data_IF_276933486504
#
_entry.id   IF_276933486504
#
_cell.length_a   1.000
_cell.length_b   1.000
_cell.length_c   1.000
_cell.angle_alpha   90.00
_cell.angle_beta   90.00
_cell.angle_gamma   90.00
#
_symmetry.space_group_name_H-M   'P 1'
#
loop_
_entity.id
_entity.type
_entity.pdbx_description
1 polymer ?
#
# COMPACT_ATOMS: atom_id res chain seq x y z
N UNK A 1 7.03 -8.57 -14.33
CA UNK A 1 7.73 -8.41 -13.05
C UNK A 1 6.87 -9.27 -11.70
N UNK A 2 7.50 -9.56 -11.09
CA UNK A 2 6.64 -9.68 -9.80
C UNK A 2 6.88 -8.86 -9.21
N UNK A 3 5.58 -8.45 -8.24
CA UNK A 3 5.85 -6.97 -7.50
C UNK A 3 6.00 -7.72 -6.11
N UNK A 4 6.69 -7.59 -4.95
CA UNK A 4 6.43 -7.61 -3.44
C UNK A 4 5.67 -6.94 -3.05
N UNK A 5 4.26 -7.53 -2.15
CA UNK A 5 2.84 -6.97 -1.32
C UNK A 5 3.27 -7.83 0.03
N UNK A 6 3.23 -6.99 0.83
CA UNK A 6 2.93 -7.11 2.90
C UNK A 6 1.85 -6.62 2.92
N UNK A 7 1.17 -7.69 3.82
CA UNK A 7 -0.23 -7.43 3.84
C UNK A 7 -0.82 -7.85 5.12
N UNK A 8 -1.80 -7.60 5.57
CA UNK A 8 -2.85 -8.10 6.89
C UNK A 8 -4.09 -8.49 6.04
N UNK A 9 -4.85 -9.37 6.81
CA UNK A 9 -6.18 -9.62 6.49
C UNK A 9 -6.49 -10.09 8.22
N UNK A 10 -7.79 -9.39 8.17
CA UNK A 10 -8.81 -9.80 9.26
C UNK A 10 -10.19 -10.45 8.90
N UNK A 11 -10.03 -11.37 9.67
CA UNK A 11 -11.67 -12.05 9.58
C UNK A 11 -12.23 -12.14 10.41
N UNK A 12 -13.75 -11.43 9.71
CA UNK A 12 -14.68 -11.23 11.13
C UNK A 12 -15.48 -9.41 10.52
N UNK A 13 -16.17 -9.72 11.16
CA UNK A 13 -17.20 -8.23 11.11
C UNK A 13 -17.29 -7.70 12.35
N UNK A 14 -16.81 -6.26 12.37
CA UNK A 14 -17.43 -5.45 13.31
C UNK A 14 -16.82 -4.17 12.74
N UNK A 15 -17.63 -3.25 13.62
CA UNK A 15 -17.00 -1.66 13.13
C UNK A 15 -15.36 -0.91 13.90
N UNK A 16 -14.97 -2.41 15.04
CA UNK A 16 -13.50 -2.42 15.83
C UNK A 16 -12.08 -2.78 14.47
N UNK A 17 -13.17 -3.94 13.91
CA UNK A 17 -12.35 -4.34 12.62
C UNK A 17 -11.94 -3.35 11.70
N UNK A 18 -12.87 -2.55 11.26
CA UNK A 18 -12.61 -1.52 10.24
C UNK A 18 -11.85 -0.25 11.15
N UNK A 19 -11.93 -0.13 11.93
CA UNK A 19 -10.71 0.98 12.52
C UNK A 19 -9.51 0.33 13.10
N UNK A 20 -9.62 -0.86 13.35
CA UNK A 20 -8.19 -1.36 13.74
C UNK A 20 -7.70 -1.70 12.50
N UNK A 21 -8.02 -2.04 11.40
CA UNK A 21 -7.54 -2.16 10.33
C UNK A 21 -7.26 -0.89 9.39
N UNK A 22 -7.96 0.23 9.19
CA UNK A 22 -7.11 1.33 8.95
C UNK A 22 -6.38 2.44 9.72
N UNK A 23 -6.41 2.05 11.06
CA UNK A 23 -5.06 2.62 11.36
C UNK A 23 -4.52 1.72 11.51
N UNK A 24 -3.84 0.31 11.57
CA UNK A 24 -3.10 -0.10 11.41
C UNK A 24 -2.35 -0.25 10.08
N UNK A 25 -3.13 0.14 9.28
CA UNK A 25 -2.99 0.30 7.63
C UNK A 25 -2.17 1.64 7.22
N UNK A 26 -2.37 2.72 7.84
CA UNK A 26 -1.85 3.85 8.37
C UNK A 26 -0.68 3.71 9.03
N UNK A 27 0.07 3.31 10.05
CA UNK A 27 0.09 3.56 10.92
C UNK A 27 1.75 2.13 10.12
N UNK A 28 1.37 1.37 9.50
CA UNK A 28 2.31 0.81 8.64
C UNK A 28 2.93 1.69 7.74
N UNK A 29 2.25 2.53 6.69
CA UNK A 29 2.75 3.50 5.69
C UNK A 29 3.55 4.39 6.45
N UNK A 30 3.20 5.08 7.64
CA UNK A 30 3.84 5.78 8.70
C UNK A 30 4.84 5.17 9.00
N UNK A 31 5.54 3.90 9.49
CA UNK A 31 6.57 3.70 9.68
C UNK A 31 8.15 3.62 8.24
N UNK A 32 7.31 3.69 7.63
CA UNK A 32 8.13 4.01 6.18
C UNK A 32 8.56 5.79 5.95
N UNK A 33 7.56 6.73 5.93
CA UNK A 33 7.75 7.99 5.82
C UNK A 33 7.24 8.71 6.73
N UNK A 34 7.51 9.65 7.90
CA UNK A 34 6.95 10.44 8.54
C UNK A 34 6.00 11.56 8.46
N UNK A 35 6.03 12.27 7.03
CA UNK A 35 5.82 13.86 6.75
C UNK A 35 4.60 13.73 5.49
N UNK A 36 4.84 12.49 4.51
CA UNK A 36 4.41 12.72 3.48
C UNK A 36 3.30 11.41 2.67
N UNK A 37 2.36 11.58 3.73
CA UNK A 37 1.63 10.42 3.42
C UNK A 37 0.29 10.71 3.62
N UNK A 38 -0.63 10.59 2.46
CA UNK A 38 -2.24 10.84 2.12
C UNK A 38 -2.80 9.19 2.18
N UNK A 39 -4.07 9.29 2.91
CA UNK A 39 -4.82 8.08 2.83
C UNK A 39 -6.09 8.87 2.16
N UNK A 40 -6.77 8.28 1.33
CA UNK A 40 -8.13 8.52 0.88
C UNK A 40 -8.86 7.14 1.25
N UNK A 41 -9.66 7.11 2.41
CA UNK A 41 -10.68 6.70 2.34
C UNK A 41 -12.36 6.87 1.78
N UNK A 42 -12.83 5.60 0.75
CA UNK A 42 -13.85 5.93 1.12
C UNK A 42 -14.92 4.49 1.45
N UNK A 43 -16.00 5.44 1.18
CA UNK A 43 -16.93 4.42 2.16
C UNK A 43 -17.81 3.46 0.82
N UNK A 44 -18.02 2.56 0.84
CA UNK A 44 -19.10 1.47 0.66
C UNK A 44 -19.43 1.94 -1.15
N UNK A 45 -18.24 2.22 -1.96
CA UNK A 45 -18.53 2.92 -3.16
C UNK A 45 -19.25 1.96 -4.06
N UNK A 46 -19.84 0.79 -4.03
CA UNK A 46 -20.51 0.08 -4.68
C UNK A 46 -22.13 0.41 -4.55
N UNK A 47 -22.41 0.93 -2.94
CA UNK A 47 -23.69 1.07 -2.47
C UNK A 47 -24.32 2.56 -3.08
N UNK A 48 -22.84 3.34 -3.21
CA UNK A 48 -23.52 5.34 -3.39
C UNK A 48 -23.12 5.38 -4.95
N UNK A 49 -22.52 4.78 -5.85
CA UNK A 49 -22.02 4.82 -7.19
C UNK A 49 -23.20 4.21 -8.21
N UNK A 50 -24.50 3.50 -7.77
CA UNK A 50 -25.37 2.81 -8.71
C UNK A 50 -25.77 1.20 -8.48
N UNK A 51 -25.58 0.60 -7.89
CA UNK A 51 -26.28 -0.08 -7.55
C UNK A 51 -27.63 -0.07 -6.32
N UNK A 52 -27.28 0.61 -5.62
CA UNK A 52 -28.62 1.29 -4.41
C UNK A 52 -29.24 2.31 -4.52
N UNK A 53 -28.53 3.72 -5.58
CA UNK A 53 -29.08 4.69 -6.08
C UNK A 53 -30.51 4.15 -6.75
N UNK A 54 -31.40 4.28 -6.72
CA UNK A 54 -32.49 4.09 -7.47
C UNK A 54 -32.43 4.53 -9.22
N UNK A 55 -31.58 4.45 -9.56
CA UNK A 55 -30.98 4.69 -11.40
C UNK A 55 -31.85 4.10 -11.74
N UNK A 56 -33.15 4.02 -12.85
CA UNK A 56 -33.73 3.58 -13.94
C UNK A 56 -32.42 3.11 -14.37
N UNK A 57 -32.01 2.17 -14.68
CA UNK A 57 -30.62 1.72 -15.94
C UNK A 57 -30.61 0.95 -15.88
N UNK A 58 -30.03 0.18 -17.21
CA UNK A 58 -29.56 -1.84 -17.61
C UNK A 58 -28.41 -1.97 -16.35
N UNK A 59 -28.37 -3.14 -16.41
CA UNK A 59 -27.04 -3.51 -16.00
C UNK A 59 -25.66 -3.04 -16.79
N UNK A 60 -25.93 -3.20 -17.93
CA UNK A 60 -24.80 -2.54 -19.08
C UNK A 60 -24.75 -0.85 -19.45
N UNK A 61 -25.44 -0.19 -18.74
CA UNK A 61 -25.71 1.11 -18.17
C UNK A 61 -24.75 1.49 -17.13
N UNK A 62 -25.66 0.86 -15.43
CA UNK A 62 -24.72 0.93 -14.61
C UNK A 62 -22.92 0.13 -14.32
N UNK A 63 -23.51 -0.66 -15.55
CA UNK A 63 -21.58 -0.94 -15.64
C UNK A 63 -20.71 0.40 -16.88
N UNK A 64 -21.37 1.05 -17.52
CA UNK A 64 -20.64 2.08 -18.22
C UNK A 64 -20.34 3.11 -17.12
N UNK A 65 -21.65 3.40 -16.50
CA UNK A 65 -21.27 4.45 -15.49
C UNK A 65 -19.90 4.38 -14.75
N UNK A 66 -20.33 3.09 -14.22
CA UNK A 66 -18.94 2.95 -13.06
C UNK A 66 -17.70 3.29 -13.58
N UNK A 67 -17.42 2.04 -15.15
CA UNK A 67 -16.16 2.44 -15.82
C UNK A 67 -15.75 3.68 -16.28
N UNK A 68 -16.65 4.72 -16.02
CA UNK A 68 -16.60 6.15 -16.65
C UNK A 68 -16.19 6.65 -15.37
N UNK A 69 -16.88 6.52 -14.39
CA UNK A 69 -16.30 7.26 -12.79
C UNK A 69 -14.82 6.83 -12.56
N UNK A 70 -14.87 5.19 -12.78
CA UNK A 70 -13.29 4.58 -12.38
C UNK A 70 -12.10 4.93 -13.34
N UNK A 71 -12.14 5.47 -14.45
CA UNK A 71 -11.17 6.43 -15.21
C UNK A 71 -11.72 7.75 -15.39
N UNK A 72 -12.08 8.26 -14.79
CA UNK A 72 -12.32 9.41 -14.39
C UNK A 72 -12.14 10.19 -15.58
N UNK A 73 -13.38 9.77 -16.71
CA UNK A 73 -13.92 10.00 -17.54
C UNK A 73 -15.10 10.87 -17.92
N UNK A 74 -15.01 11.83 -16.82
CA UNK A 74 -15.94 12.93 -16.50
C UNK A 74 -17.00 13.54 -17.90
N UNK A 75 -16.08 13.80 -18.83
CA UNK A 75 -17.06 14.40 -20.04
C UNK A 75 -17.78 13.15 -20.45
N UNK A 76 -17.62 12.10 -21.24
CA UNK A 76 -18.59 10.63 -21.33
C UNK A 76 -19.22 10.49 -20.33
N UNK A 77 -19.24 10.26 -18.61
CA UNK A 77 -19.82 10.33 -18.09
C UNK A 77 -21.05 11.50 -17.69
N UNK A 78 -21.23 12.42 -17.95
CA UNK A 78 -21.92 13.68 -18.36
C UNK A 78 -22.75 13.52 -19.42
N UNK A 79 -22.63 12.88 -20.93
CA UNK A 79 -23.05 12.52 -22.25
C UNK A 79 -23.82 11.58 -21.11
N UNK A 80 -23.33 10.34 -20.46
CA UNK A 80 -24.56 9.37 -19.93
C UNK A 80 -25.48 9.77 -19.87
N UNK A 81 -25.08 10.43 -18.23
CA UNK A 81 -25.83 10.74 -17.09
C UNK A 81 -27.21 11.88 -18.10
N UNK A 82 -26.36 12.89 -18.99
CA UNK A 82 -27.82 13.52 -19.67
C UNK A 82 -29.09 12.98 -20.36
N UNK A 83 -28.05 11.94 -20.37
CA UNK A 83 -29.66 10.33 -21.61
C UNK A 83 -30.75 9.99 -19.94
N UNK A 84 -30.63 10.17 -18.94
CA UNK A 84 -31.28 9.37 -18.06
C UNK A 84 -32.63 10.07 -17.37
N UNK A 85 -33.46 9.50 -17.15
CA UNK A 85 -34.64 9.57 -16.92
C UNK A 85 -34.51 10.29 -15.77
N UNK A 86 -33.84 10.12 -14.46
CA UNK A 86 -34.02 10.66 -13.56
C UNK A 86 -33.07 11.65 -13.33
N UNK A 87 -33.37 12.73 -13.49
CA UNK A 87 -32.89 14.13 -13.73
C UNK A 87 -31.54 14.67 -11.74
N UNK A 88 -32.53 13.68 -10.82
CA UNK A 88 -31.98 13.96 -9.69
C UNK A 88 -30.59 13.25 -9.00
N UNK A 89 -30.92 11.83 -9.91
CA UNK A 89 -29.86 10.92 -9.43
C UNK A 89 -28.34 11.52 -10.64
N UNK A 90 -28.88 11.86 -11.28
CA UNK A 90 -28.31 12.10 -12.62
C UNK A 90 -26.99 13.25 -12.22
N UNK A 91 -27.88 14.62 -11.99
CA UNK A 91 -27.36 15.14 -11.17
C UNK A 91 -26.04 15.37 -9.90
N UNK A 92 -26.30 14.33 -9.27
CA UNK A 92 -26.43 13.91 -7.68
C UNK A 92 -24.39 13.26 -8.59
N UNK A 93 -24.51 12.32 -9.20
CA UNK A 93 -23.57 11.44 -9.98
C UNK A 93 -22.84 12.12 -10.78
N UNK A 94 -22.83 13.71 -11.63
CA UNK A 94 -22.04 14.57 -11.63
C UNK A 94 -21.56 15.46 -11.31
N UNK A 95 -22.11 15.58 -9.76
CA UNK A 95 -20.90 16.14 -8.70
C UNK A 95 -19.92 15.11 -8.21
N UNK A 96 -20.15 13.31 -8.11
CA UNK A 96 -18.81 13.00 -7.70
C UNK A 96 -17.65 13.13 -7.19
N UNK A 97 -17.20 13.41 -8.55
CA UNK A 97 -15.60 13.82 -8.80
C UNK A 97 -15.51 15.33 -7.69
N UNK A 98 -16.40 16.28 -7.27
CA UNK A 98 -16.36 17.34 -6.30
C UNK A 98 -16.25 16.41 -4.73
N UNK A 99 -17.00 15.71 -4.23
CA UNK A 99 -17.48 15.35 -3.36
C UNK A 99 -15.74 14.60 -2.46
N UNK A 100 -14.33 15.24 -2.49
CA UNK A 100 -13.22 15.08 -2.19
C UNK A 100 -12.84 16.27 -1.13
N UNK A 101 -12.11 16.09 -0.35
CA UNK A 101 -12.00 16.63 0.93
C UNK A 101 -12.27 16.06 2.56
N UNK A 102 -12.06 16.84 3.66
CA UNK A 102 -12.37 16.47 4.94
C UNK A 102 -13.84 15.92 5.34
N UNK A 103 -14.10 16.60 6.24
CA UNK A 103 -15.62 16.00 7.23
C UNK A 103 -16.29 17.04 6.33
N UNK A 104 -16.37 17.91 5.76
CA UNK A 104 -17.31 18.58 4.85
C UNK A 104 -17.77 17.83 3.47
N UNK A 105 -17.16 16.67 2.99
CA UNK A 105 -17.54 15.72 1.89
C UNK A 105 -18.70 15.22 2.24
N UNK A 106 -19.40 15.19 3.64
CA UNK A 106 -20.49 13.84 4.29
C UNK A 106 -21.79 15.16 4.11
N UNK A 107 -21.46 16.80 4.22
CA UNK A 107 -22.38 17.39 4.62
C UNK A 107 -22.76 17.86 3.15
N UNK A 108 -21.71 17.84 1.97
CA UNK A 108 -22.11 18.04 0.57
C UNK A 108 -22.44 16.95 -0.09
N UNK A 109 -22.38 15.68 0.06
CA UNK A 109 -23.46 14.80 -0.44
C UNK A 109 -24.32 14.57 0.22
N UNK A 110 -25.07 14.80 1.33
CA UNK A 110 -26.45 14.82 1.60
C UNK A 110 -27.39 15.93 1.45
N UNK A 111 -26.65 16.57 1.06
CA UNK A 111 -27.35 18.11 0.04
C UNK A 111 -27.41 17.31 -1.27
N UNK A 112 -26.82 17.13 -1.84
CA UNK A 112 -26.61 16.36 -3.47
C UNK A 112 -28.05 15.12 -3.38
N UNK A 113 -27.92 14.42 -2.93
CA UNK A 113 -29.04 13.11 -2.75
C UNK A 113 -29.20 12.79 -1.60
N UNK A 114 -30.31 12.09 -1.14
CA UNK A 114 -30.40 11.46 0.23
C UNK A 114 -32.04 10.67 0.07
N UNK A 115 -31.59 9.76 0.57
CA UNK A 115 -32.94 8.96 1.14
C UNK A 115 -31.88 8.14 2.21
N UNK A 116 -32.81 7.09 3.00
CA UNK A 116 -32.91 6.63 4.02
C UNK A 116 -31.78 5.71 3.88
N UNK A 117 -31.28 5.16 3.36
CA UNK A 117 -30.10 4.50 3.17
C UNK A 117 -28.54 4.95 2.72
N UNK A 118 -28.82 5.90 1.64
CA UNK A 118 -27.36 6.92 1.48
C UNK A 118 -27.37 7.43 2.60
N UNK A 119 -28.31 8.23 3.24
CA UNK A 119 -28.02 8.93 5.13
C UNK A 119 -27.63 8.10 6.06
N UNK A 120 -28.14 6.77 6.03
CA UNK A 120 -27.35 5.74 7.25
C UNK A 120 -25.73 5.41 6.74
N UNK A 121 -25.43 5.35 5.20
CA UNK A 121 -24.19 4.94 5.04
C UNK A 121 -23.46 6.21 4.80
N UNK A 122 -23.48 7.50 5.19
CA UNK A 122 -23.08 8.38 4.94
C UNK A 122 -22.73 9.16 6.75
N UNK A 123 -23.64 8.77 7.33
CA UNK A 123 -23.33 8.43 8.93
C UNK A 123 -22.27 7.84 9.25
N UNK A 124 -22.72 6.51 8.90
CA UNK A 124 -21.41 5.62 9.38
C UNK A 124 -20.20 5.66 8.93
N UNK A 125 -19.91 6.00 7.76
CA UNK A 125 -19.02 6.94 7.09
C UNK A 125 -18.22 7.82 7.90
N UNK A 126 -19.08 8.76 8.14
CA UNK A 126 -18.36 10.19 8.90
C UNK A 126 -18.05 10.01 10.07
N UNK A 127 -18.97 8.82 10.78
CA UNK A 127 -18.21 8.37 12.16
C UNK A 127 -17.01 7.81 12.38
N UNK A 128 -16.54 6.64 11.03
CA UNK A 128 -15.45 6.39 10.90
C UNK A 128 -14.16 6.82 10.78
N UNK A 129 -14.79 8.05 9.76
CA UNK A 129 -13.68 9.47 9.50
C UNK A 129 -13.06 10.26 10.78
N UNK A 130 -14.24 10.14 11.46
CA UNK A 130 -13.92 11.07 12.94
C UNK A 130 -13.53 9.84 14.05
N UNK A 131 -13.77 8.79 14.36
CA UNK A 131 -12.68 8.37 15.29
C UNK A 131 -11.34 7.61 14.35
N UNK A 132 -11.29 7.56 13.09
CA UNK A 132 -10.04 7.36 12.95
C UNK A 132 -9.14 8.89 12.64
N UNK A 133 -9.61 9.96 12.42
CA UNK A 133 -8.74 11.12 12.71
C UNK A 133 -8.49 11.19 14.37
N UNK A 134 -9.17 10.66 15.34
CA UNK A 134 -9.18 11.27 16.46
C UNK A 134 -7.77 10.42 16.66
N UNK A 135 -7.15 9.71 16.11
CA UNK A 135 -6.34 8.67 16.29
C UNK A 135 -5.14 8.96 16.13
N UNK A 136 -4.97 8.86 14.47
CA UNK A 136 -4.12 9.53 13.57
C UNK A 136 -3.78 11.10 13.37
N UNK A 137 -4.66 11.85 14.03
CA UNK A 137 -4.09 13.40 13.99
C UNK A 137 -5.39 13.89 12.38
N UNK A 138 -5.70 15.29 12.26
CA UNK A 138 -5.98 15.75 11.37
C UNK A 138 -5.24 16.03 10.13
N UNK A 139 -5.55 15.84 8.89
CA UNK A 139 -5.26 16.31 8.00
C UNK A 139 -4.77 15.36 7.00
N UNK A 140 -4.23 14.08 8.02
CA UNK A 140 -4.20 12.79 7.02
C UNK A 140 -4.96 11.62 6.19
N UNK A 141 -5.90 11.93 7.00
CA UNK A 141 -7.29 10.98 6.54
C UNK A 141 -7.81 12.42 4.91
N UNK A 142 -8.32 12.09 4.20
CA UNK A 142 -8.94 12.45 2.99
C UNK A 142 -10.53 11.54 2.47
N UNK A 143 -11.29 12.10 2.26
CA UNK A 143 -12.66 11.38 2.27
C UNK A 143 -12.55 11.77 0.62
N UNK A 144 -12.83 10.60 -0.03
CA UNK A 144 -13.20 11.00 -1.89
C UNK A 144 -14.52 9.41 -2.02
N UNK A 145 -15.69 10.37 -2.21
CA UNK A 145 -16.74 9.44 -2.27
C UNK A 145 -16.93 9.09 -3.95
N UNK A 146 -16.06 10.21 -4.78
CA UNK A 146 -16.22 9.47 -6.36
C UNK A 146 -14.95 8.30 -6.57
N UNK A 147 -14.53 7.90 -5.68
CA UNK A 147 -13.80 6.55 -5.82
C UNK A 147 -14.46 5.40 -6.18
N UNK A 148 -13.56 4.36 -6.99
CA UNK A 148 -14.31 2.86 -7.48
C UNK A 148 -13.10 2.54 -7.49
N UNK A 149 -13.03 1.05 -7.15
CA UNK A 149 -12.02 0.17 -7.43
C UNK A 149 -12.25 -1.08 -8.27
N UNK A 150 -11.16 -1.39 -8.74
CA UNK A 150 -11.66 -2.52 -9.70
C UNK A 150 -11.85 -3.73 -9.09
N UNK A 151 -11.65 -4.30 -8.09
CA UNK A 151 -11.61 -4.97 -7.39
C UNK A 151 -13.27 -5.40 -7.25
N UNK A 152 -14.01 -6.36 -7.70
CA UNK A 152 -15.52 -6.70 -7.55
C UNK A 152 -15.72 -7.08 -6.27
N UNK A 153 -14.85 -7.82 -5.75
CA UNK A 153 -15.24 -8.10 -4.23
C UNK A 153 -14.87 -7.34 -3.02
N UNK A 154 -14.66 -5.79 -3.28
CA UNK A 154 -15.45 -5.24 -2.24
C UNK A 154 -16.54 -4.98 -2.17
N UNK A 155 -16.78 -4.66 -1.05
CA UNK A 155 -18.30 -4.51 -0.37
C UNK A 155 -18.60 -3.45 0.95
N UNK A 156 -17.63 -2.69 1.41
CA UNK A 156 -17.54 -1.55 2.38
C UNK A 156 -16.55 -0.65 1.98
N UNK A 157 -15.83 0.03 3.18
CA UNK A 157 -14.78 0.96 3.17
C UNK A 157 -13.86 0.72 2.39
N UNK A 158 -13.29 1.56 1.68
CA UNK A 158 -12.40 1.00 0.68
C UNK A 158 -11.01 2.00 0.88
N UNK A 159 -9.95 1.89 1.26
CA UNK A 159 -8.99 2.78 1.84
C UNK A 159 -7.71 2.95 0.71
N UNK A 160 -7.04 3.74 0.15
CA UNK A 160 -5.46 3.78 -0.48
C UNK A 160 -4.70 4.98 0.33
N UNK A 161 -3.74 4.25 0.18
CA UNK A 161 -2.32 5.06 0.49
C UNK A 161 -1.21 5.18 -0.60
N UNK A 162 -1.26 6.63 -0.40
CA UNK A 162 0.28 7.10 -0.98
C UNK A 162 1.16 7.86 -0.69
N UNK A 163 2.27 7.77 -1.04
CA UNK A 163 3.29 8.24 -0.89
C UNK A 163 3.61 9.48 -1.72
N UNK A 164 4.55 10.51 -0.95
CA UNK A 164 4.99 11.89 -2.09
C UNK A 164 6.06 11.20 -2.76
N UNK A 165 6.02 11.59 -3.98
CA UNK A 165 7.34 11.51 -5.10
C UNK A 165 7.03 10.06 -5.57
N UNK A 166 5.91 9.50 -5.32
CA UNK A 166 5.33 8.15 -6.00
C UNK A 166 4.80 8.54 -7.41
N UNK A 167 3.98 9.53 -7.35
CA UNK A 167 2.20 9.41 -8.32
C UNK A 167 1.29 7.92 -8.29
N UNK A 168 1.69 6.95 -7.84
CA UNK A 168 0.79 5.83 -7.67
C UNK A 168 0.10 5.29 -5.94
N UNK A 169 -0.66 4.59 -5.96
CA UNK A 169 -1.07 3.99 -4.74
C UNK A 169 -0.26 3.08 -4.65
N UNK A 170 0.69 2.79 -3.36
CA UNK A 170 1.16 2.04 -2.32
C UNK A 170 0.71 1.41 -1.68
N UNK A 171 -0.55 1.66 -0.72
CA UNK A 171 -1.70 0.72 -0.55
C UNK A 171 -2.69 0.97 -0.80
N UNK A 172 -3.49 -0.47 -0.87
CA UNK A 172 -4.48 -0.77 -1.35
C UNK A 172 -5.37 -1.48 -0.09
N UNK A 173 -6.33 -1.59 0.38
CA UNK A 173 -7.60 -2.60 1.10
C UNK A 173 -8.97 -1.78 0.93
N UNK A 174 -9.64 -2.93 1.84
CA UNK A 174 -11.34 -2.86 2.17
C UNK A 174 -11.68 -3.70 3.15
N UNK A 175 -13.18 -3.61 2.95
CA UNK A 175 -13.87 -4.63 3.32
C UNK A 175 -14.65 -5.08 2.37
N UNK A 176 -14.65 -6.71 2.64
CA UNK A 176 -14.78 -7.92 1.28
C UNK A 176 -16.23 -8.96 2.35
N UNK A 177 -17.04 -9.18 2.23
CA UNK A 177 -17.83 -9.45 3.41
C UNK A 177 -18.47 -10.92 2.49
N UNK A 178 -18.41 -11.11 0.71
CA UNK A 178 -18.53 -12.21 0.38
C UNK A 178 -17.75 -13.03 -0.79
N UNK A 179 -16.28 -12.18 -0.44
CA UNK A 179 -15.38 -13.38 -1.21
C UNK A 179 -15.20 -14.19 -0.65
N UNK A 180 -15.12 -14.92 0.67
CA UNK A 180 -14.75 -16.36 1.57
C UNK A 180 -16.32 -17.24 1.08
N UNK A 181 -17.32 -16.59 0.63
CA UNK A 181 -18.28 -17.36 0.30
C UNK A 181 -18.51 -18.17 -0.92
N UNK A 182 -17.48 -17.72 -1.80
CA UNK A 182 -16.79 -18.29 -2.97
C UNK A 182 -16.17 -19.63 -2.75
N UNK A 183 -15.94 -19.64 -1.68
CA UNK A 183 -15.10 -20.78 -0.81
C UNK A 183 -15.61 -21.64 0.03
N UNK A 184 -16.75 -20.91 0.19
CA UNK A 184 -17.56 -22.06 1.06
C UNK A 184 -17.50 -21.62 2.63
N UNK A 185 -16.84 -20.42 2.97
CA UNK A 185 -17.16 -19.79 4.26
C UNK A 185 -17.87 -18.53 4.12
N UNK A 186 -19.01 -18.50 4.31
CA UNK A 186 -19.61 -17.40 4.78
C UNK A 186 -19.29 -16.29 6.05
N UNK A 187 -17.93 -15.83 5.83
CA UNK A 187 -17.00 -15.30 6.94
C UNK A 187 -16.51 -13.28 6.16
N UNK A 188 -17.17 -12.68 6.42
CA UNK A 188 -16.86 -11.15 6.47
C UNK A 188 -15.54 -10.90 6.52
N UNK A 189 -14.60 -10.43 6.15
CA UNK A 189 -13.66 -9.80 5.98
C UNK A 189 -12.68 -8.82 5.49
N UNK A 190 -11.63 -8.28 6.18
CA UNK A 190 -11.06 -6.50 6.01
C UNK A 190 -9.19 -6.58 5.74
N UNK A 191 -8.60 -6.31 4.70
CA UNK A 191 -7.68 -6.20 4.80
C UNK A 191 -6.77 -4.91 4.01
N UNK A 192 -5.37 -4.83 3.79
CA UNK A 192 -4.54 -4.29 3.10
C UNK A 192 -3.68 -5.07 2.54
N UNK A 193 -3.18 -4.35 1.51
CA UNK A 193 -1.50 -4.73 1.15
C UNK A 193 -1.02 -3.67 0.47
N UNK A 194 0.39 -3.58 1.32
CA UNK A 194 1.52 -2.71 0.72
C UNK A 194 2.63 -2.83 -0.53
N UNK A 195 2.50 -2.39 -1.47
CA UNK A 195 3.69 -2.74 -2.35
C UNK A 195 4.90 -2.28 -2.29
N UNK A 196 5.74 -3.02 -1.11
CA UNK A 196 7.12 -3.19 -0.61
C UNK A 196 8.08 -2.43 -1.78
N UNK A 197 7.50 -2.46 -3.15
CA UNK A 197 8.86 -2.48 -4.25
C UNK A 197 8.90 -0.85 -4.25
N UNK A 198 7.42 -0.61 -4.03
CA UNK A 198 6.63 1.05 -4.25
C UNK A 198 7.97 1.66 -3.50
N UNK A 199 7.39 0.96 -2.23
CA UNK A 199 8.42 2.18 -0.88
C UNK A 199 9.77 2.02 -0.68
N UNK A 200 10.47 0.85 -1.41
CA UNK A 200 11.65 0.69 -1.10
C UNK A 200 12.07 1.48 -1.94
N UNK A 201 11.68 1.81 -3.41
CA UNK A 201 11.93 3.13 -4.34
C UNK A 201 11.81 4.20 -3.72
N UNK A 202 10.67 4.56 -3.17
CA UNK A 202 10.77 6.17 -2.52
C UNK A 202 11.86 6.51 -1.59
N UNK A 203 12.20 5.31 -0.60
CA UNK A 203 12.90 5.18 0.00
C UNK A 203 14.68 5.32 -0.10
N UNK A 204 15.11 4.99 -1.55
CA UNK A 204 15.95 4.96 -1.92
C UNK A 204 16.39 5.97 -2.56
N UNK A 205 15.52 6.87 -3.01
CA UNK A 205 15.02 8.20 -3.75
C UNK A 205 15.89 8.99 -2.39
N UNK A 206 15.05 9.22 -1.59
CA UNK A 206 15.62 10.29 -0.59
C UNK A 206 16.60 10.05 0.62
N UNK A 207 16.86 8.70 0.79
CA UNK A 207 18.11 8.07 1.21
C UNK A 207 19.01 6.81 0.37
N UNK A 208 19.89 6.83 -0.47
CA UNK A 208 20.51 6.33 -1.67
C UNK A 208 21.57 5.22 -0.28
N UNK A 209 20.75 4.24 -0.37
CA UNK A 209 21.87 3.25 0.54
C UNK A 209 23.25 3.02 0.11
N UNK A 210 23.43 3.81 1.11
CA UNK A 210 25.59 3.83 0.81
C UNK A 210 25.91 2.13 1.59
N UNK A 211 25.61 1.15 0.46
CA UNK A 211 26.07 -0.26 0.99
C UNK A 211 27.88 0.73 1.38
N UNK A 212 28.06 -0.24 3.02
CA UNK A 212 28.90 -0.01 3.79
C UNK A 212 29.59 -0.79 3.27
N UNK A 213 31.67 -0.57 2.87
CA UNK A 213 31.73 -1.19 2.43
C UNK A 213 32.11 -2.86 3.02
N UNK A 214 32.43 -4.00 2.83
CA UNK A 214 33.09 -5.22 3.86
C UNK A 214 33.76 -4.78 4.87
N UNK A 215 33.85 -5.09 6.48
CA UNK A 215 35.50 -4.78 7.07
C UNK A 215 35.94 -5.67 6.68
N UNK A 216 35.68 -6.78 6.05
CA UNK A 216 36.97 -7.88 5.94
C UNK A 216 36.28 -8.85 4.57
N UNK A 217 37.47 -9.40 3.89
CA UNK A 217 37.24 -10.24 2.96
C UNK A 217 38.14 -11.58 3.01
N UNK A 218 37.93 -12.60 3.06
CA UNK A 218 38.74 -13.65 3.57
C UNK A 218 38.75 -14.43 2.20
N UNK A 219 40.22 -14.81 2.15
CA UNK A 219 40.89 -15.81 0.88
C UNK A 219 41.27 -17.03 1.96
N UNK A 220 40.79 -18.34 1.25
CA UNK A 220 40.75 -19.53 1.53
C UNK A 220 41.76 -20.14 0.70
N UNK A 221 43.38 -20.41 1.01
CA UNK A 221 44.08 -21.06 0.34
C UNK A 221 43.04 -22.74 0.17
N UNK A 222 43.34 -23.17 -1.21
CA UNK A 222 42.44 -24.60 -1.04
C UNK A 222 42.90 -25.75 -0.19
N UNK A 223 42.08 -26.54 0.09
CA UNK A 223 41.93 -27.35 1.92
C UNK A 223 41.49 -26.44 3.24
N UNK A 224 41.44 -25.41 3.01
CA UNK A 224 41.37 -24.43 3.86
C UNK A 224 39.68 -24.11 4.39
N UNK A 225 39.06 -24.10 3.28
CA UNK A 225 37.68 -23.83 3.24
C UNK A 225 37.22 -23.86 4.70
N UNK A 226 37.27 -25.17 5.19
CA UNK A 226 36.42 -24.66 6.99
C UNK A 226 36.94 -24.12 7.53
N UNK A 227 38.49 -24.13 7.62
CA UNK A 227 39.16 -23.07 8.82
C UNK A 227 38.13 -21.60 8.39
N UNK A 228 38.25 -20.95 7.20
CA UNK A 228 37.64 -19.40 6.47
C UNK A 228 36.50 -19.76 7.03
N UNK A 229 35.58 -21.10 6.84
CA UNK A 229 34.29 -20.74 7.42
C UNK A 229 34.02 -20.49 8.97
N UNK A 230 34.75 -20.93 9.07
CA UNK A 230 34.85 -20.68 11.19
C UNK A 230 35.44 -19.09 11.99
N UNK A 231 36.52 -18.77 10.81
CA UNK A 231 37.21 -17.60 10.56
C UNK A 231 35.66 -16.39 10.55
N UNK A 232 35.32 -16.70 9.35
CA UNK A 232 33.84 -15.70 8.89
C UNK A 232 32.80 -15.49 9.98
N UNK A 233 32.32 -16.90 10.76
CA UNK A 233 31.65 -17.04 11.71
C UNK A 233 31.88 -16.42 13.15
N UNK A 234 32.81 -16.35 13.21
CA UNK A 234 34.00 -15.84 14.87
C UNK A 234 34.17 -14.08 14.18
N UNK A 235 34.26 -13.47 13.02
CA UNK A 235 34.29 -12.07 12.82
C UNK A 235 32.82 -11.62 12.63
N UNK A 236 32.15 -12.13 12.29
CA UNK A 236 30.65 -12.06 11.88
C UNK A 236 30.09 -12.08 13.57
N UNK A 237 30.29 -12.45 14.67
CA UNK A 237 29.90 -12.96 15.85
C UNK A 237 30.31 -11.57 16.48
N UNK A 238 31.57 -10.73 16.17
CA UNK A 238 31.82 -10.00 16.38
C UNK A 238 31.25 -8.05 15.87
N UNK A 239 30.31 -8.30 14.91
CA UNK A 239 29.67 -7.65 14.38
C UNK A 239 30.32 -6.95 13.22
N UNK A 240 30.90 -7.70 12.36
CA UNK A 240 31.53 -7.12 11.36
C UNK A 240 30.85 -8.16 10.22
N UNK A 241 30.87 -7.04 9.27
CA UNK A 241 30.30 -7.27 7.55
C UNK A 241 31.75 -8.49 6.69
N UNK A 242 31.37 -9.59 6.33
CA UNK A 242 32.46 -10.50 5.92
C UNK A 242 32.31 -11.27 4.76
N UNK A 243 32.56 -10.75 3.57
CA UNK A 243 32.80 -12.08 2.82
C UNK A 243 33.54 -12.83 2.21
N UNK A 244 33.04 -13.61 1.32
CA UNK A 244 34.17 -14.92 0.59
C UNK A 244 34.67 -14.16 -0.45
N UNK A 245 35.79 -14.73 -0.50
CA UNK A 245 36.59 -14.12 -1.98
C UNK A 245 36.61 -15.16 -2.92
N UNK A 246 35.94 -14.96 -3.88
CA UNK A 246 35.59 -16.25 -5.31
C UNK A 246 36.91 -15.61 -5.99
N UNK A 247 37.51 -15.26 -5.74
CA UNK A 247 38.86 -15.31 -6.93
C UNK A 247 40.19 -16.87 -6.48
N UNK A 248 40.75 -16.77 -7.48
CA UNK A 248 42.18 -18.00 -7.30
C UNK A 248 42.84 -17.24 -7.02
N UNK A 249 43.08 -16.34 -6.79
CA UNK A 249 44.56 -15.62 -6.52
C UNK A 249 44.58 -14.36 -5.45
N UNK A 250 45.41 -14.39 -4.65
CA UNK A 250 45.31 -13.70 -3.69
C UNK A 250 45.33 -11.96 -4.44
N UNK A 251 45.83 -11.71 -5.23
CA UNK A 251 46.27 -10.58 -5.79
C UNK A 251 45.19 -9.82 -6.33
N UNK A 252 44.13 -10.76 -7.08
CA UNK A 252 42.95 -10.60 -7.35
C UNK A 252 42.39 -9.81 -6.60
N UNK A 253 42.02 -10.51 -4.71
CA UNK A 253 41.32 -10.69 -3.75
C UNK A 253 41.74 -9.17 -3.24
N UNK A 254 42.90 -9.06 -3.43
CA UNK A 254 43.55 -7.24 -2.77
C UNK A 254 43.28 -6.11 -3.60
N UNK A 255 43.14 -6.76 -4.98
CA UNK A 255 42.83 -5.60 -5.97
C UNK A 255 41.32 -5.25 -6.14
N UNK A 256 40.66 -6.15 -5.76
CA UNK A 256 38.91 -6.56 -5.43
C UNK A 256 38.74 -5.97 -4.01
N UNK A 257 39.31 -6.19 -3.06
CA UNK A 257 39.31 -5.08 -1.84
C UNK A 257 39.70 -3.96 -1.57
N UNK A 258 40.70 -3.34 -2.69
CA UNK A 258 40.80 -1.63 -2.50
C UNK A 258 39.86 -1.01 -3.57
N UNK A 259 39.52 -2.12 -4.53
CA UNK A 259 38.27 -1.20 -5.39
C UNK A 259 36.93 -0.93 -5.09
N UNK A 260 36.72 -2.65 -4.46
CA UNK A 260 35.48 -1.89 -3.69
C UNK A 260 35.69 -1.30 -1.54
N UNK A 261 36.80 -0.94 -1.49
CA UNK A 261 36.93 -0.28 -0.30
C UNK A 261 36.84 -1.08 0.96
N UNK A 262 37.40 -2.62 1.00
CA UNK A 262 37.23 -3.26 1.92
C UNK A 262 38.54 -3.07 2.94
N UNK A 263 37.98 -3.03 4.22
CA UNK A 263 39.24 -2.40 5.39
C UNK A 263 40.01 -3.74 5.51
N UNK A 264 39.93 -4.91 5.33
CA UNK A 264 40.77 -5.85 4.84
C UNK A 264 40.89 -7.28 4.52
N UNK A 265 41.64 -8.26 4.09
CA UNK A 265 41.90 -9.52 3.96
C UNK A 265 42.56 -10.34 4.23
N UNK A 266 41.81 -10.98 4.96
CA UNK A 266 41.94 -12.33 5.78
C UNK A 266 42.58 -13.36 5.01
N UNK A 267 43.42 -13.72 4.74
CA UNK A 267 44.28 -15.05 4.17
C UNK A 267 44.42 -16.25 5.55
N UNK A 268 43.36 -17.17 4.59
CA UNK A 268 43.63 -18.34 5.68
C UNK A 268 44.11 -19.39 5.25
N UNK A 269 45.43 -20.20 5.80
CA UNK A 269 46.05 -21.07 5.20
C UNK A 269 46.58 -22.35 6.37
N UNK A 270 47.47 -22.50 6.55
CA UNK A 270 47.98 -22.59 7.76
C UNK A 270 47.94 -21.72 9.15
N UNK A 271 48.26 -20.80 8.93
CA UNK A 271 48.43 -19.28 9.41
C UNK A 271 47.20 -18.90 9.12
N UNK A 272 46.83 -17.95 9.63
CA UNK A 272 45.57 -16.38 9.86
C UNK A 272 46.26 -15.44 9.62
N UNK A 273 46.08 -14.54 8.88
CA UNK A 273 46.97 -13.27 8.47
C UNK A 273 46.38 -12.64 7.89
N UNK A 274 46.09 -11.25 8.25
CA UNK A 274 45.54 -10.31 7.74
C UNK A 274 46.47 -8.98 7.25
N UNK A 275 45.91 -9.02 5.76
CA UNK A 275 46.39 -8.13 5.08
C UNK A 275 45.96 -6.79 4.56
N UNK A 276 46.43 -5.30 4.38
CA UNK A 276 45.88 -4.50 3.98
C UNK A 276 46.27 -4.60 2.14
#
# INVERSE_FOLDING_TARGET
MTRSAGGIELLGSSYLTDVEMITTAIESLASFSSDNISFFGTGRCRRIQGTDVELNATPEERENIRYLIETKNYPALNDVLDTMDDVKVAAALKKLPALFGGEEVFDKASQLYSNERIDEILMDLRKLYKDISTVIGKGRLTVDLGMVNNADYYTGVIIKGYLEGYGEEVLSGGRYNKLLSDFGYDIPATGFAINVDAVANVRMKDQPAQLQPADAVIFAAPGYEMKAAKVSQELRSKGQVVEFAFFDSLDLVREYARESRIGKVVVVDEEITEVQ
#
